data_IF_656600374416
#
_entry.id   IF_656600374416
#
_cell.length_a   1.000
_cell.length_b   1.000
_cell.length_c   1.000
_cell.angle_alpha   90.00
_cell.angle_beta   90.00
_cell.angle_gamma   90.00
#
_symmetry.space_group_name_H-M   'P 1'
#
loop_
_entity.id
_entity.type
_entity.pdbx_description
1 polymer ?
#
# COMPACT_ATOMS: atom_id res chain seq x y z
N UNK A 1 -25.81 -8.47 -7.11
CA UNK A 1 -26.50 -7.36 -6.84
C UNK A 1 -26.86 -6.83 -8.89
N UNK A 2 -27.97 -6.50 -9.14
CA UNK A 2 -28.41 -6.55 -10.50
C UNK A 2 -27.28 -4.83 -11.14
N UNK A 3 -26.86 -4.63 -12.13
CA UNK A 3 -25.87 -3.55 -12.40
C UNK A 3 -27.00 -2.35 -12.46
N UNK A 4 -26.49 -1.36 -11.61
CA UNK A 4 -26.83 -0.29 -12.03
C UNK A 4 -25.94 0.86 -12.46
N UNK A 5 -26.71 1.97 -13.67
CA UNK A 5 -25.62 2.70 -13.84
C UNK A 5 -26.26 4.04 -13.57
N UNK A 6 -24.97 5.23 -12.97
CA UNK A 6 -25.63 6.54 -12.68
C UNK A 6 -24.36 7.35 -13.68
N UNK A 7 -25.26 8.49 -13.61
CA UNK A 7 -24.65 9.72 -14.74
C UNK A 7 -23.49 10.30 -14.23
N UNK A 8 -22.67 10.52 -14.57
CA UNK A 8 -21.46 11.61 -13.84
C UNK A 8 -21.72 12.70 -14.05
N UNK A 9 -21.74 13.60 -12.81
CA UNK A 9 -22.29 15.20 -12.73
C UNK A 9 -21.84 15.57 -14.16
N UNK A 10 -22.39 16.65 -15.08
CA UNK A 10 -22.13 17.41 -15.50
C UNK A 10 -21.66 16.77 -17.36
N UNK A 11 -21.49 15.57 -17.24
CA UNK A 11 -21.41 14.74 -17.98
C UNK A 11 -22.38 13.53 -19.08
N UNK A 12 -21.75 13.33 -20.17
CA UNK A 12 -22.67 12.32 -21.03
C UNK A 12 -21.88 10.85 -20.50
N UNK A 13 -21.10 10.94 -19.88
CA UNK A 13 -20.65 9.70 -19.40
C UNK A 13 -21.10 8.25 -18.27
N UNK A 14 -21.41 7.43 -18.08
CA UNK A 14 -21.96 6.84 -16.65
C UNK A 14 -20.95 5.56 -16.33
N UNK A 15 -21.51 5.62 -15.05
CA UNK A 15 -20.67 4.64 -13.95
C UNK A 15 -21.69 3.43 -13.63
N UNK A 16 -21.07 2.41 -13.66
CA UNK A 16 -21.79 1.44 -13.23
C UNK A 16 -21.11 1.17 -11.55
N UNK A 17 -22.57 0.61 -10.46
CA UNK A 17 -21.99 -0.01 -9.21
C UNK A 17 -21.01 -1.41 -9.19
N UNK A 18 -20.59 -1.54 -10.40
CA UNK A 18 -19.59 -3.01 -10.98
C UNK A 18 -18.23 -2.50 -10.78
N UNK A 19 -18.22 -0.70 -11.44
CA UNK A 19 -16.57 -0.08 -11.94
C UNK A 19 -16.81 -0.11 -13.53
N UNK A 20 -17.79 -0.22 -13.76
CA UNK A 20 -17.86 -0.25 -15.54
C UNK A 20 -18.05 1.22 -16.00
N UNK A 21 -17.56 1.67 -16.84
CA UNK A 21 -17.80 3.00 -17.17
C UNK A 21 -18.16 3.32 -19.18
N UNK A 22 -19.26 3.97 -19.14
CA UNK A 22 -20.04 4.31 -20.13
C UNK A 22 -19.02 5.38 -21.20
N UNK A 23 -18.44 5.57 -22.08
CA UNK A 23 -19.04 6.90 -23.03
C UNK A 23 -19.94 7.13 -23.64
N UNK A 24 -19.81 8.67 -24.40
CA UNK A 24 -20.97 9.25 -24.67
C UNK A 24 -21.16 9.05 -25.84
N UNK A 25 -20.61 7.73 -26.52
CA UNK A 25 -21.00 6.74 -27.95
C UNK A 25 -21.51 5.55 -27.04
N UNK A 26 -22.11 5.45 -25.68
CA UNK A 26 -22.62 4.24 -25.22
C UNK A 26 -22.00 2.75 -24.74
N UNK A 27 -20.23 3.23 -25.64
CA UNK A 27 -19.55 1.88 -25.66
C UNK A 27 -19.04 2.22 -24.08
N UNK A 28 -18.75 0.90 -23.70
CA UNK A 28 -17.93 0.64 -22.49
C UNK A 28 -16.48 1.07 -23.07
N UNK A 29 -15.99 2.38 -21.86
CA UNK A 29 -14.49 2.66 -21.88
C UNK A 29 -13.46 1.21 -21.33
N UNK A 30 -12.13 2.00 -22.35
CA UNK A 30 -11.24 0.74 -22.22
C UNK A 30 -10.51 1.49 -20.77
N UNK A 31 -9.91 0.42 -19.28
CA UNK A 31 -9.51 1.79 -18.34
C UNK A 31 -8.00 1.19 -19.01
N UNK A 32 -7.27 2.19 -18.44
CA UNK A 32 -5.83 2.26 -17.66
C UNK A 32 -5.28 1.88 -16.46
N UNK A 33 -4.07 1.72 -16.36
CA UNK A 33 -3.71 1.24 -14.64
C UNK A 33 -2.70 2.61 -14.53
N UNK A 34 -3.22 3.30 -13.71
CA UNK A 34 -2.16 4.27 -13.14
C UNK A 34 -1.86 3.75 -11.66
N UNK A 35 -0.91 3.74 -10.96
CA UNK A 35 -0.43 3.14 -9.83
C UNK A 35 -1.05 2.29 -9.20
N UNK A 36 -1.41 1.27 -9.75
CA UNK A 36 -2.17 -0.22 -9.44
C UNK A 36 -3.80 0.07 -9.55
N UNK A 37 -4.10 1.34 -10.05
CA UNK A 37 -5.53 1.85 -10.01
C UNK A 37 -6.10 1.89 -11.41
N UNK A 38 -7.20 1.49 -11.70
CA UNK A 38 -7.79 1.38 -13.03
C UNK A 38 -8.44 3.06 -12.89
N UNK A 39 -8.13 3.71 -13.82
CA UNK A 39 -8.22 5.24 -14.49
C UNK A 39 -8.94 5.07 -15.69
N UNK A 40 -9.76 5.88 -16.00
CA UNK A 40 -10.53 6.41 -17.45
C UNK A 40 -9.89 8.05 -17.45
N UNK A 41 -10.11 7.94 -18.96
CA UNK A 41 -9.99 9.89 -19.16
C UNK A 41 -11.76 10.06 -19.77
N UNK A 42 -12.08 11.03 -18.67
CA UNK A 42 -12.97 11.88 -18.62
C UNK A 42 -13.09 13.27 -19.34
N UNK A 43 -13.43 13.68 -20.46
CA UNK A 43 -12.64 15.25 -20.77
C UNK A 43 -11.51 15.88 -20.63
N UNK A 44 -10.74 14.65 -21.27
CA UNK A 44 -9.11 14.94 -21.03
C UNK A 44 -8.52 14.63 -19.47
N UNK A 45 -9.30 14.75 -18.60
CA UNK A 45 -8.82 14.32 -17.32
C UNK A 45 -9.14 12.62 -17.03
N UNK A 46 -7.89 12.34 -16.39
CA UNK A 46 -7.36 11.14 -15.91
C UNK A 46 -8.13 10.96 -15.28
N UNK A 47 -8.73 10.20 -14.10
CA UNK A 47 -10.42 10.12 -13.48
C UNK A 47 -9.85 8.26 -12.74
N UNK A 48 -10.01 8.15 -11.62
CA UNK A 48 -9.80 7.05 -10.41
C UNK A 48 -11.34 6.55 -10.39
N UNK A 49 -11.40 5.29 -11.39
CA UNK A 49 -12.86 4.58 -11.12
C UNK A 49 -13.50 4.12 -10.25
N UNK A 50 -12.22 3.97 -8.85
CA UNK A 50 -13.55 3.68 -7.67
C UNK A 50 -13.86 4.95 -7.36
N UNK A 51 -13.09 6.30 -7.69
CA UNK A 51 -13.82 7.57 -6.90
C UNK A 51 -14.69 8.07 -7.53
N UNK A 52 -14.84 7.32 -9.05
CA UNK A 52 -16.40 7.71 -9.40
C UNK A 52 -17.30 6.88 -9.35
N UNK A 53 -17.55 5.73 -8.43
CA UNK A 53 -18.11 4.44 -7.86
C UNK A 53 -18.52 5.08 -6.90
N UNK A 54 -17.82 5.45 -6.00
CA UNK A 54 -17.80 6.10 -4.85
C UNK A 54 -18.75 6.97 -4.50
N UNK A 55 -17.95 8.40 -5.27
CA UNK A 55 -18.82 9.48 -5.25
C UNK A 55 -20.60 9.31 -5.40
N UNK A 56 -20.66 8.00 -6.39
CA UNK A 56 -22.17 7.94 -6.86
C UNK A 56 -22.94 7.29 -6.19
N UNK A 57 -22.36 5.87 -5.24
CA UNK A 57 -22.86 4.47 -4.85
C UNK A 57 -22.86 4.59 -3.14
N UNK A 58 -21.68 4.76 -3.40
CA UNK A 58 -21.36 4.91 -1.64
C UNK A 58 -21.88 6.04 -0.74
N UNK A 59 -22.37 6.13 -0.07
CA UNK A 59 -22.87 7.45 1.26
C UNK A 59 -21.83 7.64 2.07
N UNK A 60 -21.43 9.21 2.10
CA UNK A 60 -20.25 9.88 2.38
C UNK A 60 -21.13 11.15 3.43
N UNK A 61 -21.93 10.55 4.87
CA UNK A 61 -22.53 11.49 5.57
C UNK A 61 -21.49 12.39 5.76
N UNK A 62 -20.33 12.00 6.71
CA UNK A 62 -19.26 12.21 7.34
C UNK A 62 -18.09 13.82 6.54
N UNK A 63 -18.36 13.33 4.88
CA UNK A 63 -17.40 13.90 4.57
C UNK A 63 -15.93 13.52 4.31
N UNK A 64 -15.67 11.69 4.66
CA UNK A 64 -14.53 11.41 4.40
C UNK A 64 -13.99 11.70 3.41
N UNK A 65 -12.46 11.84 3.45
CA UNK A 65 -11.78 12.30 2.19
C UNK A 65 -11.32 10.82 1.39
N UNK A 66 -11.18 9.90 1.73
CA UNK A 66 -10.43 8.78 0.92
C UNK A 66 -11.52 7.61 0.90
N UNK A 67 -11.68 6.89 0.04
CA UNK A 67 -11.92 6.18 -0.69
C UNK A 67 -10.73 4.59 -0.55
N UNK A 68 -11.33 3.71 0.35
CA UNK A 68 -10.59 2.41 0.41
C UNK A 68 -11.25 1.32 -0.06
N UNK A 69 -10.63 0.25 -0.46
CA UNK A 69 -11.09 -1.30 -0.76
C UNK A 69 -10.90 -2.05 0.15
N UNK A 70 -12.26 -2.09 0.75
CA UNK A 70 -12.43 -3.16 2.08
C UNK A 70 -11.32 -4.45 1.77
N UNK A 71 -11.68 -5.42 0.61
CA UNK A 71 -10.49 -6.30 0.08
C UNK A 71 -9.18 -5.99 0.02
N UNK A 72 -8.85 -4.59 0.22
CA UNK A 72 -7.53 -4.80 -0.48
C UNK A 72 -6.94 -4.17 -2.10
N UNK A 73 -7.79 -4.77 -2.62
CA UNK A 73 -7.76 -5.14 -4.26
C UNK A 73 -8.05 -3.41 -4.99
N UNK A 74 -7.13 -3.04 -5.08
CA UNK A 74 -7.32 -1.41 -5.78
C UNK A 74 -8.23 -1.46 -7.52
N UNK A 75 -8.07 -2.93 -7.86
CA UNK A 75 -8.39 -3.24 -9.34
C UNK A 75 -9.92 -4.10 -9.12
N UNK A 76 -10.65 -3.83 -7.75
CA UNK A 76 -12.21 -4.56 -7.49
C UNK A 76 -13.09 -3.29 -7.23
N UNK A 77 -12.93 -2.50 -8.01
CA UNK A 77 -14.11 -1.17 -8.25
C UNK A 77 -15.91 -1.45 -7.66
N UNK A 78 -16.11 -2.50 -6.77
CA UNK A 78 -17.59 -2.56 -6.92
C UNK A 78 -18.02 -1.27 -5.90
N UNK A 79 -18.81 -0.82 -5.83
CA UNK A 79 -19.53 -0.28 -4.84
C UNK A 79 -19.92 -1.01 -3.47
N UNK A 80 -19.63 -2.28 -3.43
CA UNK A 80 -20.13 -3.09 -1.84
C UNK A 80 -18.82 -3.17 -1.46
N UNK A 81 -17.31 -3.15 -2.74
CA UNK A 81 -15.95 -3.21 -1.89
C UNK A 81 -15.80 -1.71 -1.45
N UNK A 82 -16.31 -0.93 -1.36
CA UNK A 82 -16.19 0.45 -1.60
C UNK A 82 -16.15 0.87 0.00
N UNK A 83 -15.65 1.67 0.33
CA UNK A 83 -16.09 2.67 1.60
C UNK A 83 -15.23 4.18 1.91
N UNK A 84 -16.00 5.34 2.49
CA UNK A 84 -15.06 6.57 2.67
C UNK A 84 -14.41 5.68 4.31
N UNK A 85 -13.17 6.88 3.82
CA UNK A 85 -12.30 6.42 5.23
C UNK A 85 -11.66 7.99 5.60
N UNK A 86 -10.96 7.92 6.91
CA UNK A 86 -10.24 9.23 6.91
C UNK A 86 -9.06 8.32 6.72
N UNK A 87 -7.86 9.44 6.56
CA UNK A 87 -6.71 8.65 6.63
C UNK A 87 -5.93 7.87 7.44
N UNK A 88 -6.38 8.22 8.82
CA UNK A 88 -5.81 7.66 9.99
C UNK A 88 -6.65 5.92 9.54
N UNK A 89 -7.61 6.02 9.10
CA UNK A 89 -8.38 4.79 8.99
C UNK A 89 -7.58 4.02 7.93
N UNK A 90 -7.63 4.92 6.98
CA UNK A 90 -7.25 4.40 5.61
C UNK A 90 -5.41 3.35 5.96
N UNK A 91 -4.69 4.22 6.88
CA UNK A 91 -3.21 3.88 6.56
C UNK A 91 -3.24 2.56 8.01
N UNK A 92 -4.70 2.53 8.84
CA UNK A 92 -4.44 1.34 9.63
C UNK A 92 -4.98 0.30 8.68
N UNK A 93 -6.46 0.15 7.96
CA UNK A 93 -6.52 -0.97 7.46
C UNK A 93 -5.39 -1.42 6.45
N UNK A 94 -4.39 -0.57 5.90
CA UNK A 94 -3.00 -1.11 4.92
C UNK A 94 -2.38 -1.41 5.80
N UNK A 95 -2.26 -1.05 7.02
CA UNK A 95 -1.14 -1.94 7.91
C UNK A 95 -1.24 -3.16 8.21
N UNK A 96 -2.88 -3.44 8.44
CA UNK A 96 -3.62 -4.33 8.78
C UNK A 96 -3.53 -5.08 8.02
N UNK A 97 -3.56 -5.24 6.34
CA UNK A 97 -3.93 -5.66 5.14
C UNK A 97 -2.36 -5.94 4.71
N UNK A 98 -1.37 -5.03 5.45
CA UNK A 98 0.08 -5.14 4.07
C UNK A 98 0.79 -6.49 4.42
N UNK A 99 1.48 -6.82 3.69
CA UNK A 99 2.41 -8.15 3.81
C UNK A 99 3.37 -7.50 4.36
N UNK A 100 3.81 -8.73 5.78
CA UNK A 100 4.54 -7.55 6.93
C UNK A 100 5.71 -7.47 6.31
N UNK A 101 5.82 -5.77 5.79
CA UNK A 101 7.79 -5.72 5.81
C UNK A 101 8.43 -5.58 6.79
N UNK A 102 7.75 -5.64 8.15
CA UNK A 102 7.98 -5.38 9.56
C UNK A 102 9.65 -7.23 9.56
N UNK A 103 10.25 -6.96 8.54
CA UNK A 103 11.09 -8.23 8.35
C UNK A 103 12.18 -7.08 9.72
N UNK A 104 11.99 -7.41 10.96
CA UNK A 104 13.66 -7.65 12.22
C UNK A 104 14.59 -8.20 11.13
N UNK A 105 15.59 -6.91 11.22
CA UNK A 105 16.87 -7.99 10.51
C UNK A 105 17.65 -7.77 11.63
N UNK A 106 17.96 -8.67 12.45
CA UNK A 106 19.28 -8.70 13.30
C UNK A 106 20.45 -8.97 12.62
N UNK A 107 21.32 -7.70 12.89
CA UNK A 107 22.78 -8.06 12.16
C UNK A 107 24.18 -8.61 13.57
N UNK A 108 24.62 -9.49 12.87
CA UNK A 108 25.84 -9.86 13.63
C UNK A 108 27.27 -8.90 12.96
N UNK A 109 28.16 -8.36 13.75
CA UNK A 109 28.96 -7.95 12.94
C UNK A 109 30.43 -9.06 13.74
N UNK A 110 31.62 -9.54 12.89
CA UNK A 110 32.51 -10.42 13.19
C UNK A 110 33.71 -9.70 12.71
N UNK A 111 34.65 -9.58 13.39
CA UNK A 111 36.09 -8.81 13.58
C UNK A 111 36.80 -10.01 12.74
N UNK A 112 38.18 -9.61 12.09
CA UNK A 112 39.48 -10.75 12.23
C UNK A 112 39.59 -11.20 13.48
N UNK A 113 39.72 -10.65 14.48
CA UNK A 113 40.30 -11.11 15.52
C UNK A 113 39.05 -11.96 16.38
N UNK A 114 37.88 -11.92 15.85
CA UNK A 114 37.27 -12.80 16.67
C UNK A 114 36.18 -12.04 17.73
N UNK A 115 35.92 -10.60 17.22
CA UNK A 115 35.27 -9.92 18.55
C UNK A 115 34.09 -10.17 17.62
N UNK A 116 32.69 -10.42 18.47
CA UNK A 116 31.05 -10.13 17.64
C UNK A 116 30.92 -9.16 18.21
N UNK A 117 29.72 -8.17 17.45
CA UNK A 117 28.89 -7.29 18.35
C UNK A 117 27.33 -7.61 17.54
N UNK A 118 26.43 -7.88 18.58
CA UNK A 118 25.15 -7.65 17.94
C UNK A 118 23.92 -7.13 17.90
N UNK A 119 23.63 -6.45 16.94
CA UNK A 119 22.20 -5.78 16.99
C UNK A 119 20.71 -6.24 16.93
N UNK A 120 19.84 -5.93 16.96
CA UNK A 120 18.49 -6.16 17.30
C UNK A 120 17.62 -5.56 15.95
N UNK A 121 18.11 -4.55 15.63
CA UNK A 121 17.72 -3.66 14.06
C UNK A 121 19.17 -3.16 13.32
N UNK A 122 18.99 -2.56 11.92
CA UNK A 122 19.39 -2.15 11.39
C UNK A 122 19.65 -0.46 11.79
N UNK A 123 18.78 -0.02 11.97
CA UNK A 123 18.76 1.59 13.15
C UNK A 123 19.53 0.91 14.36
N UNK A 124 19.86 0.31 14.50
CA UNK A 124 20.82 -0.01 16.10
C UNK A 124 22.24 -0.11 15.68
N UNK A 125 22.57 -0.29 15.02
CA UNK A 125 23.31 -0.82 14.22
C UNK A 125 24.33 0.48 13.61
N UNK A 126 23.32 1.32 12.65
CA UNK A 126 23.56 2.21 12.46
C UNK A 126 23.65 3.46 13.36
N UNK A 127 23.12 3.35 14.33
CA UNK A 127 22.98 4.64 15.52
C UNK A 127 24.72 4.02 16.21
N UNK A 128 24.96 2.93 16.72
CA UNK A 128 26.32 2.83 16.94
C UNK A 128 27.47 3.05 16.46
N UNK A 129 27.50 2.72 15.12
CA UNK A 129 28.80 3.19 13.70
C UNK A 129 28.14 4.50 13.85
N UNK A 130 27.47 5.49 14.17
CA UNK A 130 27.42 7.09 13.74
C UNK A 130 27.14 6.89 12.36
N UNK A 131 26.09 6.15 11.30
CA UNK A 131 26.48 5.98 9.96
C UNK A 131 24.62 6.25 9.81
N UNK A 132 24.24 6.73 8.77
CA UNK A 132 23.22 6.89 8.08
C UNK A 132 22.50 5.10 7.65
N UNK A 133 21.25 5.21 7.84
CA UNK A 133 20.52 3.49 8.25
C UNK A 133 20.89 3.15 6.42
N UNK A 134 20.70 4.04 5.42
CA UNK A 134 20.80 3.70 4.16
C UNK A 134 22.17 2.70 4.07
N UNK A 135 23.43 3.58 4.53
CA UNK A 135 24.50 3.30 4.47
C UNK A 135 24.60 1.63 4.77
N UNK A 136 24.06 1.88 6.24
CA UNK A 136 24.34 0.47 7.11
C UNK A 136 23.40 -0.91 6.33
N UNK A 137 22.35 -0.31 5.95
CA UNK A 137 21.60 -1.14 5.07
C UNK A 137 22.17 -1.81 3.85
N UNK A 138 23.11 -1.14 2.83
CA UNK A 138 23.75 -1.73 1.98
C UNK A 138 24.86 -2.31 2.18
N UNK A 139 25.89 -2.24 3.25
CA UNK A 139 26.75 -2.48 3.95
C UNK A 139 26.33 -4.17 4.26
N UNK A 140 24.88 -4.32 5.24
CA UNK A 140 24.55 -5.70 5.49
C UNK A 140 23.96 -6.76 4.37
N UNK A 141 23.72 -5.85 3.10
CA UNK A 141 23.56 -6.35 1.97
C UNK A 141 24.89 -7.30 1.32
N UNK A 142 25.57 -6.19 1.28
CA UNK A 142 27.14 -6.95 0.79
C UNK A 142 27.86 -8.21 1.70
N UNK A 143 27.40 -7.73 3.06
CA UNK A 143 28.04 -8.70 4.02
C UNK A 143 29.25 -8.49 4.87
N UNK A 144 29.53 -6.91 4.71
CA UNK A 144 31.48 -7.00 4.81
C UNK A 144 30.96 -5.09 5.23
N UNK A 145 31.93 -4.22 6.37
CA UNK A 145 32.20 -3.30 6.43
C UNK A 145 33.08 -2.73 7.37
N UNK A 146 33.87 -1.86 6.73
CA UNK A 146 35.04 -1.48 8.19
C UNK A 146 36.42 -3.24 7.96
N UNK A 147 36.17 -3.64 7.08
CA UNK A 147 37.13 -5.25 7.54
C UNK A 147 36.08 -6.28 8.55
N UNK A 148 35.07 -5.77 8.97
CA UNK A 148 34.23 -6.70 9.57
C UNK A 148 33.18 -7.67 8.81
N UNK A 149 32.80 -8.79 8.72
CA UNK A 149 31.79 -9.22 8.34
C UNK A 149 30.52 -9.49 8.98
N UNK A 150 29.60 -9.23 8.22
CA UNK A 150 28.22 -9.00 8.99
C UNK A 150 27.37 -10.12 8.21
N UNK A 151 26.85 -10.78 9.01
CA UNK A 151 25.59 -11.82 9.02
C UNK A 151 24.88 -11.36 9.34
N UNK A 152 23.41 -11.10 8.30
CA UNK A 152 21.96 -10.55 8.32
C UNK A 152 21.10 -11.85 8.69
N UNK A 153 20.41 -11.74 9.70
CA UNK A 153 19.42 -12.89 9.90
C UNK A 153 18.00 -11.64 9.77
N UNK A 154 17.32 -12.39 8.80
CA UNK A 154 15.39 -11.90 8.91
C UNK A 154 14.66 -12.92 10.28
N UNK A 155 14.69 -12.39 10.93
CA UNK A 155 14.27 -12.83 12.29
C UNK A 155 12.58 -12.54 11.72
N UNK A 156 11.68 -13.99 11.30
CA UNK A 156 10.39 -14.41 11.80
C UNK A 156 9.33 -13.42 12.51
N UNK A 157 8.08 -13.25 12.39
CA UNK A 157 7.16 -12.49 13.44
C UNK A 157 6.91 -13.87 14.40
N UNK A 158 7.06 -12.84 15.39
CA UNK A 158 6.95 -13.80 16.99
C UNK A 158 4.97 -13.38 16.56
N UNK A 159 3.74 -14.55 15.85
CA UNK A 159 3.16 -14.57 16.64
C UNK A 159 2.78 -13.93 17.74
N UNK A 160 1.58 -12.79 17.74
CA UNK A 160 1.01 -12.04 19.02
C UNK A 160 -0.29 -12.81 19.26
N UNK A 161 0.22 -13.95 20.06
CA UNK A 161 -0.48 -15.30 20.45
C UNK A 161 -0.51 -15.35 21.35
N UNK A 162 0.77 -15.53 22.08
CA UNK A 162 1.02 -15.19 23.91
C UNK A 162 1.11 -14.02 24.58
N UNK A 163 -0.24 -13.45 25.04
CA UNK A 163 0.06 -12.04 25.68
C UNK A 163 -1.48 -12.04 26.35
N UNK A 164 -1.28 -13.42 27.64
CA UNK A 164 -2.43 -13.81 28.43
C UNK A 164 -2.52 -12.37 29.39
#
# INVERSE_FOLDING_TARGET
MPVEWKQVPNTEYYVSNMGEVLGYKKQILKHCLLNGYKTVNIHKRTTKIHRLVADLFVPNPDNKPCVNHKDGDKLNNCASNLEWVTHSENIRHYNENAPVRNTRVKLTFTSDEGEVLEFPSITSAAKYFAVDPTTMWGASLQGNMWGMKIKREVMDKIEKKDVV
#
